data_IF_835068911006
#
_entry.id   IF_835068911006
#
_cell.length_a   1.000
_cell.length_b   1.000
_cell.length_c   1.000
_cell.angle_alpha   90.00
_cell.angle_beta   90.00
_cell.angle_gamma   90.00
#
_symmetry.space_group_name_H-M   'P 1'
#
loop_
_entity.id
_entity.type
_entity.pdbx_description
1 polymer ?
#
# COMPACT_ATOMS: atom_id res chain seq x y z
N UNK A 1 6.71 11.04 5.37
CA UNK A 1 5.45 10.75 4.85
C UNK A 1 4.90 12.07 3.97
N UNK A 2 5.14 11.66 3.01
CA UNK A 2 4.51 13.00 2.48
C UNK A 2 2.77 13.03 1.24
N UNK A 3 2.36 13.52 1.24
CA UNK A 3 0.66 13.71 0.46
C UNK A 3 1.09 14.83 -1.16
N UNK A 4 0.41 14.13 -1.74
CA UNK A 4 -0.29 14.68 -3.29
C UNK A 4 -1.38 14.46 -3.74
N UNK A 5 -1.69 15.18 -4.89
CA UNK A 5 -2.92 15.03 -5.63
C UNK A 5 -2.67 14.29 -6.68
N UNK A 6 -3.17 13.38 -7.32
CA UNK A 6 -2.66 13.40 -8.80
C UNK A 6 -3.70 13.83 -9.91
N UNK A 7 -3.41 14.09 -11.14
CA UNK A 7 -3.68 15.13 -12.07
C UNK A 7 -5.22 14.70 -12.05
N UNK A 8 -5.90 13.34 -12.10
CA UNK A 8 -7.21 12.98 -12.12
C UNK A 8 -8.03 13.51 -10.55
N UNK A 9 -7.44 14.05 -9.44
CA UNK A 9 -7.75 14.28 -8.15
C UNK A 9 -7.42 13.47 -7.53
N UNK A 10 -7.18 12.58 -6.95
CA UNK A 10 -6.97 11.52 -6.13
C UNK A 10 -6.00 11.96 -5.41
N UNK A 11 -6.51 11.60 -3.64
CA UNK A 11 -4.89 11.92 -3.00
C UNK A 11 -4.38 10.80 -2.65
N UNK A 12 -2.77 10.98 -2.45
CA UNK A 12 -2.32 9.97 -2.88
C UNK A 12 -1.11 10.19 -0.89
N UNK A 13 -1.26 9.34 -0.54
CA UNK A 13 -0.21 9.36 1.04
C UNK A 13 1.32 8.51 0.70
N UNK A 14 2.30 8.76 0.68
CA UNK A 14 3.89 8.16 0.27
C UNK A 14 4.26 8.05 1.72
N UNK A 15 4.76 6.70 1.61
CA UNK A 15 5.80 6.47 3.01
C UNK A 15 6.43 5.28 2.03
N UNK A 16 7.98 5.44 2.88
CA UNK A 16 8.69 4.11 2.44
C UNK A 16 8.33 3.15 3.57
N UNK A 17 8.21 1.83 3.55
CA UNK A 17 8.85 0.99 4.26
C UNK A 17 9.86 0.16 4.19
N UNK A 18 10.71 -0.79 5.36
CA UNK A 18 11.81 -1.40 4.96
C UNK A 18 11.66 -2.48 4.41
N UNK A 19 12.19 -3.05 3.91
CA UNK A 19 12.38 -4.32 3.01
C UNK A 19 12.40 -5.40 4.05
N UNK A 20 11.37 -6.29 4.21
CA UNK A 20 11.31 -7.79 4.90
C UNK A 20 12.58 -8.03 6.06
N UNK A 21 13.26 -7.11 6.71
CA UNK A 21 13.99 -7.84 7.53
C UNK A 21 15.14 -7.87 6.94
N UNK A 22 15.49 -7.08 6.14
CA UNK A 22 17.08 -6.87 5.52
C UNK A 22 17.28 -6.07 5.75
N UNK A 23 18.15 -5.55 6.64
CA UNK A 23 18.98 -4.63 7.20
C UNK A 23 19.52 -4.34 5.81
N UNK A 24 20.17 -2.99 5.35
CA UNK A 24 21.02 -2.78 4.56
C UNK A 24 20.20 -2.38 2.43
N UNK A 25 19.30 -3.12 2.26
CA UNK A 25 18.24 -2.79 1.03
C UNK A 25 17.34 -1.80 1.23
N UNK A 26 17.68 -0.80 0.42
CA UNK A 26 16.74 0.37 0.17
C UNK A 26 15.13 -0.19 0.93
N UNK A 27 14.03 0.64 1.35
CA UNK A 27 13.05 0.54 1.58
C UNK A 27 12.62 0.46 -0.19
N UNK A 28 10.92 0.31 0.37
CA UNK A 28 10.15 -0.01 -0.92
C UNK A 28 9.29 1.45 -0.61
N UNK A 29 8.86 2.36 -1.51
CA UNK A 29 7.94 3.51 -1.77
C UNK A 29 6.59 2.82 -2.15
N UNK A 30 5.64 2.83 -0.82
CA UNK A 30 4.23 2.71 -0.81
C UNK A 30 3.23 3.93 -1.14
N UNK A 31 2.21 3.49 -2.40
CA UNK A 31 1.39 4.90 -2.29
C UNK A 31 0.25 4.13 -2.24
N UNK A 32 -0.79 5.10 -1.04
CA UNK A 32 -1.67 4.73 -0.43
C UNK A 32 -2.97 5.59 -1.10
N UNK A 33 -3.70 5.41 -1.60
CA UNK A 33 -5.60 5.85 -1.79
C UNK A 33 -6.36 5.16 -1.84
N UNK A 34 -7.72 5.84 -1.80
CA UNK A 34 -8.50 5.20 -1.09
C UNK A 34 -9.13 4.03 -2.19
N UNK A 35 -8.38 2.28 -0.89
CA UNK A 35 -9.07 0.88 -1.93
C UNK A 35 -7.80 0.59 -2.91
N UNK A 36 -7.11 1.43 -2.98
CA UNK A 36 -5.35 1.31 -3.80
C UNK A 36 -4.03 1.17 -2.99
N UNK A 37 -3.39 -0.04 -3.18
CA UNK A 37 -2.00 0.07 -2.67
C UNK A 37 -1.26 0.22 -3.83
N UNK A 38 -0.25 0.75 -3.86
CA UNK A 38 0.77 0.92 -4.76
C UNK A 38 2.45 0.34 -4.43
N UNK A 39 3.60 -0.23 -5.19
CA UNK A 39 4.46 -0.20 -4.77
C UNK A 39 5.27 0.16 -5.84
N UNK A 40 6.22 0.59 -5.50
CA UNK A 40 7.28 0.70 -6.02
C UNK A 40 9.25 0.66 -5.54
N UNK A 41 9.95 -0.50 -5.87
CA UNK A 41 10.88 -0.83 -5.22
C UNK A 41 12.29 0.45 -5.80
N UNK A 42 12.54 0.44 -7.22
CA UNK A 42 13.56 1.27 -7.28
C UNK A 42 12.91 2.84 -8.00
N UNK A 43 13.41 3.68 -6.82
CA UNK A 43 12.97 4.96 -6.54
C UNK A 43 14.68 5.48 -6.32
N UNK A 44 14.73 6.87 -6.29
CA UNK A 44 15.81 8.03 -6.10
C UNK A 44 16.01 7.64 -4.59
N UNK A 45 17.03 7.58 -4.06
CA UNK A 45 17.07 7.56 -2.29
C UNK A 45 16.70 8.49 -1.81
N UNK A 46 16.59 10.21 -2.13
CA UNK A 46 15.92 11.19 -2.13
C UNK A 46 14.58 11.86 -2.53
N UNK A 47 13.43 10.73 -1.72
CA UNK A 47 12.40 11.07 -2.63
C UNK A 47 11.53 12.10 -1.80
N UNK A 48 11.82 12.34 -0.87
CA UNK A 48 11.45 13.26 0.56
C UNK A 48 11.28 14.72 -0.40
N UNK A 49 12.45 15.10 -1.33
CA UNK A 49 12.65 16.41 -2.06
C UNK A 49 11.98 16.40 -2.85
N UNK A 50 11.43 15.45 -3.60
CA UNK A 50 10.63 15.40 -4.93
C UNK A 50 9.64 16.30 -4.96
N UNK A 51 9.39 17.02 -5.62
CA UNK A 51 8.11 17.68 -6.72
C UNK A 51 6.92 17.24 -6.64
N UNK A 52 5.46 17.26 -6.41
CA UNK A 52 4.03 16.59 -6.61
C UNK A 52 4.33 15.94 -8.11
N UNK A 53 4.64 16.73 -8.97
CA UNK A 53 4.80 15.93 -10.72
C UNK A 53 5.76 14.63 -10.56
N UNK A 54 7.03 15.11 -10.01
CA UNK A 54 8.06 14.03 -10.07
C UNK A 54 7.46 12.59 -8.99
N UNK A 55 6.99 12.94 -7.85
CA UNK A 55 6.25 11.50 -7.08
C UNK A 55 4.78 11.45 -7.94
N UNK A 56 3.72 11.99 -8.69
CA UNK A 56 2.74 11.18 -9.76
C UNK A 56 3.62 10.02 -10.88
N UNK A 57 4.89 10.57 -11.16
CA UNK A 57 5.69 10.04 -12.41
C UNK A 57 6.14 8.92 -11.38
N UNK A 58 6.73 8.89 -9.91
CA UNK A 58 6.82 7.41 -9.75
C UNK A 58 5.76 6.55 -9.34
N UNK A 59 4.47 7.50 -8.83
CA UNK A 59 3.29 6.82 -8.63
C UNK A 59 2.88 5.51 -10.22
N UNK A 60 3.06 6.63 -11.21
CA UNK A 60 2.28 5.80 -12.48
C UNK A 60 3.53 4.77 -12.33
N UNK A 61 4.58 4.52 -12.24
CA UNK A 61 5.76 3.82 -12.24
C UNK A 61 5.45 2.15 -11.15
N UNK A 62 4.70 2.61 -10.44
CA UNK A 62 4.65 1.67 -9.04
C UNK A 62 3.63 0.53 -9.39
N UNK A 63 3.84 -0.79 -9.18
CA UNK A 63 3.41 -1.40 -9.34
C UNK A 63 2.08 -1.74 -8.48
N UNK A 64 0.76 -1.76 -9.50
CA UNK A 64 -0.57 -2.15 -8.43
C UNK A 64 -0.34 -3.51 -7.61
N UNK A 65 -0.27 -3.45 -6.32
CA UNK A 65 -0.35 -4.20 -5.21
C UNK A 65 -1.73 -4.73 -5.59
N UNK A 66 -1.96 -5.27 -6.46
CA UNK A 66 -3.63 -5.38 -7.17
C UNK A 66 -3.93 -6.88 -5.71
N UNK A 67 -4.16 -7.14 -4.88
CA UNK A 67 -5.45 -7.82 -4.03
C UNK A 67 -5.21 -9.33 -3.99
N UNK A 68 -3.85 -10.01 -3.69
CA UNK A 68 -4.06 -10.83 -2.73
C UNK A 68 -4.54 -10.83 -1.14
N UNK A 69 -5.96 -10.25 -1.24
CA UNK A 69 -6.71 -10.82 -0.79
C UNK A 69 -7.77 -10.85 -1.52
N UNK A 70 -8.40 -12.13 -1.67
CA UNK A 70 -9.40 -13.00 -1.65
C UNK A 70 -10.18 -12.32 -1.13
N UNK A 71 -11.55 -11.64 -1.62
CA UNK A 71 -12.80 -11.43 -0.68
C UNK A 71 -12.79 -12.74 -0.07
N UNK A 72 -12.75 -12.59 1.63
CA UNK A 72 -12.95 -13.52 2.56
C UNK A 72 -14.73 -14.11 2.21
N UNK A 73 -14.70 -14.80 1.25
CA UNK A 73 -15.78 -16.01 1.28
C UNK A 73 -16.92 -15.80 2.53
N UNK A 74 -17.92 -15.22 2.29
CA UNK A 74 -19.17 -15.20 3.68
C UNK A 74 -19.41 -16.41 3.70
N UNK A 75 -18.41 -17.84 4.15
CA UNK A 75 -19.28 -18.55 4.47
C UNK A 75 -18.52 -19.61 5.88
N UNK A 76 -19.01 -19.23 6.52
CA UNK A 76 -18.43 -19.83 8.56
C UNK A 76 -18.38 -18.94 9.52
N UNK A 77 -19.18 -18.33 9.18
CA UNK A 77 -19.70 -17.76 10.72
C UNK A 77 -21.18 -18.85 10.50
N UNK A 78 -20.79 -20.10 10.83
CA UNK A 78 -21.43 -21.20 11.75
C UNK A 78 -21.29 -20.47 13.23
N UNK A 79 -22.09 -19.83 13.87
CA UNK A 79 -21.99 -19.44 15.38
C UNK A 79 -21.44 -20.63 16.13
N UNK A 80 -20.51 -20.55 17.13
CA UNK A 80 -20.15 -21.10 18.27
C UNK A 80 -21.15 -20.68 19.68
N UNK A 81 -22.32 -21.57 19.73
CA UNK A 81 -23.15 -21.56 20.94
C UNK A 81 -24.44 -22.35 20.63
N UNK A 82 -24.74 -23.09 21.36
CA UNK A 82 -24.36 -23.64 22.44
C UNK A 82 -23.84 -25.26 22.39
N UNK A 83 -23.12 -26.30 22.53
CA UNK A 83 -23.68 -26.61 24.54
C UNK A 83 -22.43 -27.00 24.72
N UNK A 84 -22.37 -26.47 26.08
CA UNK A 84 -22.01 -26.96 27.35
C UNK A 84 -22.89 -27.08 28.35
N UNK A 85 -23.20 -28.48 28.65
CA UNK A 85 -24.70 -28.22 30.01
C UNK A 85 -26.13 -28.81 28.86
N UNK A 86 -26.07 -29.93 28.98
CA UNK A 86 -27.29 -30.77 29.56
C UNK A 86 -26.26 -32.25 29.45
#
# INVERSE_FOLDING_TARGET
MIRFLDAFGFAWHVTELPSNGVADLPGNLYFFSRGNTLRLRDYPAHWDDLSWRELESLRVRADVLSSDVTRPRPALWRATHLEAMA
#
